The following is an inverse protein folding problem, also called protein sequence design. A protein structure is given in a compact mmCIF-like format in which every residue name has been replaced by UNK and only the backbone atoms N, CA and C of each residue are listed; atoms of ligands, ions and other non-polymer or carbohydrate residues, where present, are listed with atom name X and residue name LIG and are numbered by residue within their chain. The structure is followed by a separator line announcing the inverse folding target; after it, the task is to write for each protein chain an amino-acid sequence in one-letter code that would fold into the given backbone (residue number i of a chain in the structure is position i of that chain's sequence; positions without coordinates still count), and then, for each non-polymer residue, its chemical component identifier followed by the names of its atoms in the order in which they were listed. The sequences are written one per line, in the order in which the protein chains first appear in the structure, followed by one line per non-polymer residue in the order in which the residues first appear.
data_IF_055121692712
#
_entry.id   IF_055121692712
#
_cell.length_a   1.000
_cell.length_b   1.000
_cell.length_c   1.000
_cell.angle_alpha   90.00
_cell.angle_beta   90.00
_cell.angle_gamma   90.00
#
_symmetry.space_group_name_H-M   'P 1'
#
loop_
_entity.id
_entity.type
_entity.pdbx_description
1 polymer ?
#
# COMPACT_ATOMS: atom_id res chain seq x y z
N UNK A 1 -13.01 -29.23 -16.39
CA UNK A 1 -11.70 -27.66 -16.42
C UNK A 1 -12.37 -27.25 -17.82
N UNK A 2 -13.27 -26.59 -17.86
CA UNK A 2 -13.48 -25.89 -19.26
C UNK A 2 -13.96 -24.36 -18.93
N UNK A 3 -13.89 -24.20 -18.35
CA UNK A 3 -14.02 -22.70 -17.52
C UNK A 3 -13.00 -22.24 -17.32
N UNK A 4 -12.12 -22.29 -16.78
CA UNK A 4 -10.75 -21.17 -16.18
C UNK A 4 -10.89 -20.18 -17.38
N UNK A 5 -11.10 -19.35 -17.37
CA UNK A 5 -11.06 -18.05 -18.35
C UNK A 5 -9.34 -17.52 -18.03
N UNK A 6 -8.51 -17.54 -18.71
CA UNK A 6 -7.07 -17.21 -18.49
C UNK A 6 -6.95 -15.93 -18.29
N UNK A 7 -8.34 -14.75 -18.85
CA UNK A 7 -8.23 -13.30 -18.88
C UNK A 7 -8.32 -12.90 -17.35
N UNK A 8 -9.12 -13.87 -16.95
CA UNK A 8 -9.51 -13.37 -14.74
C UNK A 8 -8.57 -14.00 -13.83
N UNK A 9 -7.17 -13.99 -14.67
CA UNK A 9 -6.14 -14.06 -13.29
C UNK A 9 -5.99 -12.61 -13.12
N UNK A 10 -5.41 -12.80 -11.62
CA UNK A 10 -4.88 -13.97 -10.60
C UNK A 10 -6.08 -14.45 -10.31
N UNK A 11 -6.39 -16.13 -9.82
CA UNK A 11 -7.41 -16.80 -9.66
C UNK A 11 -7.01 -17.46 -8.44
N UNK A 12 -7.90 -17.66 -7.93
CA UNK A 12 -7.48 -18.89 -6.12
C UNK A 12 -8.54 -19.81 -6.52
N UNK A 13 -7.64 -20.80 -6.28
CA UNK A 13 -8.07 -21.85 -6.38
C UNK A 13 -8.25 -22.48 -5.09
N UNK A 14 -9.63 -23.36 -4.73
CA UNK A 14 -9.72 -24.11 -3.62
C UNK A 14 -9.40 -25.56 -3.78
N UNK A 15 -8.50 -25.84 -3.09
CA UNK A 15 -7.79 -27.37 -3.26
C UNK A 15 -8.43 -28.49 -2.54
N UNK A 16 -8.41 -29.97 -2.40
CA UNK A 16 -8.95 -30.52 -1.51
C UNK A 16 -8.29 -30.49 -0.31
N UNK A 17 -8.59 -30.86 1.13
CA UNK A 17 -7.29 -30.88 2.02
C UNK A 17 -7.76 -29.16 2.83
N UNK A 18 -8.43 -28.53 3.14
CA UNK A 18 -8.80 -26.76 3.16
C UNK A 18 -7.32 -26.16 2.77
N UNK A 19 -6.60 -26.58 1.23
CA UNK A 19 -5.12 -25.85 1.14
C UNK A 19 -6.39 -25.02 -0.41
N UNK A 20 -5.29 -23.88 -0.68
CA UNK A 20 -5.21 -22.87 -1.64
C UNK A 20 -4.46 -22.32 -2.31
N UNK A 21 -4.42 -22.42 -3.46
CA UNK A 21 -3.66 -21.88 -4.19
C UNK A 21 -3.79 -20.71 -5.23
N UNK A 22 -3.05 -19.86 -5.56
CA UNK A 22 -2.84 -18.37 -6.32
C UNK A 22 -2.78 -19.14 -7.55
N UNK A 23 -3.12 -19.25 -8.64
CA UNK A 23 -3.23 -19.79 -10.24
C UNK A 23 -2.47 -18.10 -10.89
N UNK A 24 -1.36 -17.88 -10.83
CA UNK A 24 -0.77 -16.53 -11.35
C UNK A 24 -0.73 -16.75 -12.85
N UNK A 25 -0.31 -17.90 -13.45
CA UNK A 25 -0.14 -18.00 -15.09
C UNK A 25 -0.56 -19.40 -15.55
N UNK A 26 -0.39 -19.77 -16.73
CA UNK A 26 -0.85 -21.29 -16.91
C UNK A 26 0.29 -20.75 -18.34
N UNK A 27 1.21 -22.47 -18.69
CA UNK A 27 1.49 -22.37 -20.11
C UNK A 27 0.82 -23.62 -21.10
N UNK A 28 0.29 -23.10 -21.93
CA UNK A 28 -0.41 -23.72 -22.99
C UNK A 28 0.25 -24.78 -23.73
N UNK A 29 2.23 -24.51 -23.58
CA UNK A 29 2.99 -25.23 -23.88
C UNK A 29 3.30 -26.65 -23.49
N UNK A 30 3.66 -26.49 -22.57
CA UNK A 30 3.83 -27.50 -21.35
C UNK A 30 2.91 -28.44 -20.23
N UNK A 31 1.75 -27.63 -20.63
CA UNK A 31 0.63 -27.60 -19.62
C UNK A 31 1.01 -27.83 -18.36
N UNK A 32 1.11 -26.85 -18.04
CA UNK A 32 2.06 -26.34 -16.50
C UNK A 32 1.56 -25.23 -16.19
N UNK A 33 0.95 -24.97 -14.80
CA UNK A 33 0.18 -24.10 -14.19
C UNK A 33 1.44 -23.51 -13.03
N UNK A 34 1.81 -22.16 -12.91
CA UNK A 34 2.42 -21.55 -12.19
C UNK A 34 1.35 -21.06 -11.18
N UNK A 35 1.43 -22.02 -9.86
CA UNK A 35 1.07 -21.30 -8.92
C UNK A 35 1.88 -20.91 -7.75
N UNK A 36 0.91 -19.79 -6.67
CA UNK A 36 1.54 -19.30 -5.19
C UNK A 36 0.88 -20.51 -4.73
N UNK A 37 1.29 -21.04 -3.24
CA UNK A 37 0.86 -21.41 -1.82
C UNK A 37 0.82 -19.81 -1.14
N UNK A 38 0.09 -20.21 -0.26
CA UNK A 38 -0.35 -19.05 0.74
C UNK A 38 0.82 -19.51 2.09
N UNK A 39 1.72 -20.83 2.20
CA UNK A 39 2.57 -21.23 2.84
C UNK A 39 3.93 -20.67 2.26
N UNK A 40 3.95 -20.06 1.36
CA UNK A 40 5.23 -19.55 0.51
C UNK A 40 4.65 -18.54 -0.70
N UNK A 41 4.23 -17.27 -0.48
CA UNK A 41 3.84 -16.45 -1.07
C UNK A 41 5.04 -15.70 -2.04
N UNK A 42 6.35 -15.95 -1.63
CA UNK A 42 7.73 -15.50 -2.65
C UNK A 42 7.95 -16.84 -3.53
N UNK A 43 7.64 -17.83 -3.55
CA UNK A 43 7.48 -19.17 -3.77
C UNK A 43 6.55 -19.29 -5.55
N UNK A 44 6.92 -19.44 -6.29
CA UNK A 44 6.46 -19.91 -7.48
C UNK A 44 6.33 -21.33 -7.58
N UNK A 45 5.93 -22.02 -7.93
CA UNK A 45 5.98 -23.62 -7.86
C UNK A 45 5.07 -23.58 -9.16
N UNK A 46 5.50 -24.20 -10.21
CA UNK A 46 5.11 -25.20 -11.61
C UNK A 46 4.36 -26.51 -11.32
N UNK A 47 2.97 -26.94 -11.24
CA UNK A 47 2.52 -27.38 -10.92
C UNK A 47 2.05 -28.48 -12.41
N UNK A 48 2.28 -29.64 -12.81
CA UNK A 48 1.49 -30.26 -13.94
C UNK A 48 -0.02 -29.83 -13.67
N UNK A 49 -0.84 -29.32 -14.60
CA UNK A 49 -2.38 -29.03 -15.04
C UNK A 49 -2.94 -30.52 -14.53
N UNK A 50 -2.61 -31.73 -15.12
CA UNK A 50 -3.45 -32.88 -14.47
C UNK A 50 -3.55 -32.68 -12.61
N UNK A 51 -2.63 -32.92 -12.07
CA UNK A 51 -2.08 -32.80 -10.58
C UNK A 51 -3.17 -31.51 -10.35
N UNK A 52 -2.72 -30.69 -10.48
CA UNK A 52 -3.88 -29.58 -10.46
C UNK A 52 -5.39 -30.24 -10.09
N UNK A 53 -5.59 -30.67 -11.57
CA UNK A 53 -6.94 -31.07 -11.33
C UNK A 53 -7.63 -32.49 -10.36
N UNK A 54 -6.81 -33.17 -10.18
CA UNK A 54 -6.77 -34.20 -9.00
C UNK A 54 -7.45 -33.71 -7.36
N UNK A 55 -6.45 -32.06 -7.46
CA UNK A 55 -6.59 -31.54 -6.30
C UNK A 55 -7.67 -30.63 -5.71
N UNK A 56 -8.07 -30.23 -7.13
CA UNK A 56 -9.40 -29.48 -7.49
C UNK A 56 -10.53 -29.85 -6.86
N UNK A 57 -10.79 -28.67 -5.68
CA UNK A 57 -12.15 -29.27 -4.93
C UNK A 57 -13.51 -28.72 -6.30
N UNK A 58 -13.35 -28.03 -6.95
CA UNK A 58 -14.29 -27.62 -7.77
C UNK A 58 -15.01 -26.11 -8.12
N UNK A 59 -13.61 -25.55 -6.65
CA UNK A 59 -14.15 -24.16 -6.65
C UNK A 59 -13.55 -23.05 -6.85
N UNK A 60 -13.29 -22.32 -7.57
CA UNK A 60 -12.59 -21.03 -8.03
C UNK A 60 -13.05 -20.06 -7.59
N UNK A 61 -12.44 -18.66 -6.96
CA UNK A 61 -12.90 -17.51 -6.64
C UNK A 61 -12.23 -16.92 -7.07
N UNK A 62 -13.01 -15.96 -8.37
CA UNK A 62 -12.12 -14.76 -9.10
C UNK A 62 -11.78 -13.66 -8.20
N UNK A 63 -10.84 -13.47 -8.18
CA UNK A 63 -10.63 -11.65 -7.26
C UNK A 63 -10.67 -11.04 -8.28
N UNK A 64 -11.36 -10.33 -9.05
CA UNK A 64 -11.58 -9.20 -9.40
C UNK A 64 -10.45 -7.50 -8.28
N UNK A 65 -9.40 -7.67 -8.09
CA UNK A 65 -9.30 -6.37 -7.15
C UNK A 65 -9.85 -5.00 -8.28
N UNK A 66 -11.07 -4.84 -7.60
CA UNK A 66 -11.57 -3.35 -8.12
C UNK A 66 -10.53 -2.16 -7.31
N UNK A 67 -9.59 -2.34 -8.22
CA UNK A 67 -8.75 -1.49 -8.22
C UNK A 67 -9.84 0.44 -8.47
N UNK A 68 -10.06 0.53 -8.26
CA UNK A 68 -10.31 2.26 -8.05
C UNK A 68 -9.25 2.97 -7.41
N UNK A 69 -8.62 2.94 -8.15
CA UNK A 69 -7.08 3.61 -7.41
C UNK A 69 -8.10 5.26 -6.88
N UNK A 70 -8.49 5.03 -6.33
CA UNK A 70 -8.74 6.94 -5.78
C UNK A 70 -7.28 7.59 -5.43
N UNK A 71 -7.28 8.49 -6.19
CA UNK A 71 -5.60 8.92 -6.35
C UNK A 71 -5.14 10.01 -5.11
N UNK A 72 -5.95 9.11 -4.09
CA UNK A 72 -6.23 9.96 -2.43
C UNK A 72 -5.57 9.08 -1.30
N UNK A 73 -5.12 7.30 -1.86
CA UNK A 73 -4.09 6.86 -1.49
C UNK A 73 -3.00 6.42 -1.87
N UNK A 74 -1.96 6.47 -0.92
CA UNK A 74 -0.30 6.33 -2.08
C UNK A 74 -0.12 4.62 -1.77
N UNK A 75 0.24 4.14 -2.65
CA UNK A 75 0.44 2.69 -2.88
C UNK A 75 1.36 2.36 -1.76
N UNK A 76 0.93 1.31 -0.47
CA UNK A 76 1.14 0.79 0.52
C UNK A 76 2.25 -0.69 0.00
N UNK A 77 3.49 0.12 -0.81
CA UNK A 77 3.81 -1.42 -2.15
C UNK A 77 5.50 -0.52 -1.63
N UNK A 78 6.40 -0.58 -1.20
CA UNK A 78 7.32 -0.38 -0.58
C UNK A 78 7.91 0.64 0.33
N UNK A 79 8.30 -0.46 1.89
CA UNK A 79 8.54 0.29 2.93
C UNK A 79 10.20 0.11 3.00
N UNK A 80 10.34 1.45 2.07
CA UNK A 80 11.28 1.65 2.32
C UNK A 80 11.79 2.91 3.74
N UNK A 81 12.10 2.31 4.30
CA UNK A 81 12.31 2.94 6.21
C UNK A 81 12.54 4.30 5.89
N UNK A 82 12.00 5.33 5.40
CA UNK A 82 11.93 6.86 5.01
C UNK A 82 10.98 7.35 5.75
N UNK A 83 10.82 7.76 6.99
CA UNK A 83 9.72 8.22 8.04
C UNK A 83 8.60 8.66 7.37
N UNK A 84 7.71 7.83 7.42
CA UNK A 84 5.92 7.74 7.07
C UNK A 84 5.64 9.17 7.97
N UNK A 85 6.47 9.79 8.84
CA UNK A 85 6.13 10.94 9.69
C UNK A 85 6.40 11.99 9.24
N UNK A 86 7.19 12.15 8.28
CA UNK A 86 7.58 13.67 6.90
C UNK A 86 6.62 13.47 5.72
N UNK A 87 6.41 12.25 5.68
CA UNK A 87 5.13 12.00 3.91
C UNK A 87 4.00 12.80 5.08
N UNK A 88 3.42 12.16 6.06
CA UNK A 88 1.97 13.04 6.57
C UNK A 88 2.32 14.10 6.47
N UNK A 89 3.40 14.96 7.20
CA UNK A 89 3.41 16.26 7.69
C UNK A 89 3.56 17.35 6.90
N UNK A 90 3.81 16.67 5.50
CA UNK A 90 3.87 17.37 4.37
C UNK A 90 2.93 17.50 3.39
N UNK A 91 2.30 16.92 3.40
CA UNK A 91 0.29 16.75 2.78
C UNK A 91 -0.30 18.18 3.48
N UNK A 92 -0.38 18.26 4.31
CA UNK A 92 -0.78 19.27 5.29
C UNK A 92 0.27 20.90 5.67
N UNK A 93 0.84 20.97 4.89
CA UNK A 93 2.35 21.95 5.45
C UNK A 93 1.43 23.15 5.82
N UNK A 94 0.35 23.55 4.85
CA UNK A 94 -0.55 24.88 4.93
C UNK A 94 -0.64 25.16 6.51
N UNK A 95 -1.12 24.55 7.24
CA UNK A 95 -1.58 24.69 8.49
C UNK A 95 -0.72 24.40 9.65
N UNK A 96 0.61 23.82 9.66
CA UNK A 96 1.67 23.93 9.96
C UNK A 96 2.06 25.07 10.02
N UNK A 97 2.25 25.82 8.81
CA UNK A 97 2.83 26.53 8.69
C UNK A 97 2.76 28.55 8.52
N UNK A 98 1.13 28.14 9.41
CA UNK A 98 0.83 29.25 9.78
C UNK A 98 0.69 29.14 11.37
N UNK A 99 0.49 28.21 12.13
CA UNK A 99 1.09 27.61 13.03
C UNK A 99 2.07 28.01 13.79
N UNK A 100 3.56 27.59 13.29
CA UNK A 100 4.69 28.19 13.23
C UNK A 100 5.09 30.04 13.09
N UNK A 101 4.19 30.20 12.31
CA UNK A 101 4.65 31.62 12.12
C UNK A 101 4.01 32.20 13.24
N UNK A 102 2.72 32.18 13.48
CA UNK A 102 2.21 32.98 14.79
C UNK A 102 2.81 32.25 15.82
N UNK A 103 3.58 31.33 16.02
CA UNK A 103 4.51 31.31 17.10
C UNK A 103 5.29 31.97 17.76
N UNK A 104 5.89 31.98 16.13
CA UNK A 104 7.18 32.96 15.94
C UNK A 104 7.00 34.76 16.20
N UNK A 105 5.86 34.97 15.74
CA UNK A 105 5.47 36.42 15.81
C UNK A 105 5.10 36.85 17.26
N UNK A 106 4.41 36.03 18.20
CA UNK A 106 4.19 35.82 19.30
C UNK A 106 5.38 36.19 20.65
N UNK A 107 6.53 35.34 20.10
CA UNK A 107 7.71 35.13 20.72
C UNK A 107 8.38 36.47 20.47
N UNK A 108 8.54 36.89 19.18
CA UNK A 108 9.31 37.68 18.70
C UNK A 108 8.50 39.26 19.28
N UNK A 109 7.46 39.42 19.21
CA UNK A 109 6.99 40.39 19.76
C UNK A 109 6.52 40.62 21.52
N UNK A 110 6.73 39.31 22.32
CA UNK A 110 7.16 39.37 23.85
C UNK A 110 8.40 40.39 23.68
N UNK A 111 9.65 39.66 23.47
CA UNK A 111 10.98 40.23 23.28
C UNK A 111 10.95 41.93 22.87
N UNK A 112 10.07 42.30 21.77
CA UNK A 112 10.03 43.17 21.05
C UNK A 112 9.15 44.51 22.11
N UNK A 113 8.08 43.81 22.53
CA UNK A 113 7.28 45.08 23.09
C UNK A 113 8.34 45.75 24.70
N UNK A 114 9.04 44.56 25.80
CA UNK A 114 9.56 45.26 26.57
C UNK A 114 11.22 46.21 25.86
N UNK A 115 11.77 46.02 25.14
CA UNK A 115 13.10 46.90 24.21
C UNK A 115 12.41 48.04 23.87
N UNK A 116 11.29 48.23 23.54
CA UNK A 116 10.51 49.36 22.47
C UNK A 116 10.12 50.00 24.01
N UNK A 117 9.94 49.78 24.58
CA UNK A 117 9.10 51.18 26.09
C UNK A 117 10.56 50.90 26.40
N UNK A 118 11.70 50.03 26.98
CA UNK A 118 13.02 50.22 27.51
C UNK A 118 13.20 51.89 26.79
N UNK A 119 13.42 51.68 25.55
CA UNK A 119 14.05 52.12 24.06
C UNK A 119 13.38 54.07 24.57
N UNK A 120 11.97 53.97 24.48
CA UNK A 120 11.35 55.04 24.57
C UNK A 120 11.65 55.69 26.03
N UNK A 121 11.45 55.14 26.82
CA UNK A 121 11.61 55.64 28.30
C UNK A 121 13.14 55.98 28.46
N UNK A 122 14.17 55.78 27.62
CA UNK A 122 15.88 56.22 27.67
C UNK A 122 15.48 57.66 27.20
N UNK A 123 14.59 57.85 26.01
CA UNK A 123 14.80 59.19 25.26
C UNK A 123 13.73 59.69 25.59
N UNK A 124 12.82 59.53 26.39
CA UNK A 124 12.25 61.21 27.36
C UNK A 124 12.93 61.24 27.92
#
# INVERSE_FOLDING_TARGET
MQRLNTHLFPALLVLKEHKACVVVGYDSKKAEATVIFPEHPDARVEIPLNTLRQLYTGRVLYLQQRFKFDSRVPEVGKVKSRHWFWGVLRENFALYRDVMLTAFFLSLFALAMPLFVRNVYDRV
#
